data_IF_979738169213
#
_entry.id   IF_979738169213
#
_cell.length_a   1.000
_cell.length_b   1.000
_cell.length_c   1.000
_cell.angle_alpha   90.00
_cell.angle_beta   90.00
_cell.angle_gamma   90.00
#
_symmetry.space_group_name_H-M   'P 1'
#
loop_
_entity.id
_entity.type
_entity.pdbx_description
1 polymer ?
#
# COMPACT_ATOMS: atom_id res chain seq x y z
N UNK A 1 -4.16 -19.26 -2.78
CA UNK A 1 -3.10 -18.42 -3.07
C UNK A 1 -3.02 -16.79 -4.40
N UNK A 2 -3.66 -16.62 -5.07
CA UNK A 2 -4.27 -15.97 -5.69
C UNK A 2 -5.16 -14.76 -5.04
N UNK A 3 -5.99 -15.13 -4.37
CA UNK A 3 -6.64 -14.45 -3.33
C UNK A 3 -5.79 -13.95 -2.27
N UNK A 4 -4.69 -14.49 -2.05
CA UNK A 4 -3.89 -13.64 -0.68
C UNK A 4 -3.10 -12.46 -1.61
N UNK A 5 -2.56 -12.71 -3.01
CA UNK A 5 -1.40 -12.24 -3.22
C UNK A 5 -2.61 -11.23 -3.66
N UNK A 6 -3.76 -11.00 -4.46
CA UNK A 6 -4.84 -9.92 -4.72
C UNK A 6 -5.08 -8.85 -3.28
N UNK A 7 -5.43 -9.50 -2.01
CA UNK A 7 -5.22 -9.04 -0.71
C UNK A 7 -4.32 -7.88 -0.45
N UNK A 8 -2.87 -8.75 -0.90
CA UNK A 8 -1.77 -8.02 -0.88
C UNK A 8 -1.29 -6.23 -1.23
N UNK A 9 -1.55 -6.78 -2.58
CA UNK A 9 -1.65 -5.32 -3.87
C UNK A 9 -2.79 -4.30 -3.19
N UNK A 10 -3.92 -5.08 -3.57
CA UNK A 10 -5.27 -4.25 -2.71
C UNK A 10 -4.89 -3.38 -1.72
N UNK A 11 -4.00 -4.05 -0.03
CA UNK A 11 -3.90 -3.28 0.65
C UNK A 11 -2.81 -1.77 0.44
N UNK A 12 -1.88 -2.22 -0.62
CA UNK A 12 -1.29 -1.38 -1.08
C UNK A 12 -1.43 -0.05 -1.74
N UNK A 13 -3.17 -0.92 -2.48
CA UNK A 13 -3.78 0.39 -3.27
C UNK A 13 -4.47 0.95 -2.36
N UNK A 14 -5.24 0.66 -1.54
CA UNK A 14 -6.05 1.24 -0.43
C UNK A 14 -5.03 2.14 0.37
N UNK A 15 -4.10 1.55 0.88
CA UNK A 15 -3.16 2.69 1.77
C UNK A 15 -2.60 3.63 0.63
N UNK A 16 -2.03 3.75 -0.40
CA UNK A 16 -1.33 4.59 -1.29
C UNK A 16 -2.47 5.75 -1.49
N UNK A 17 -3.70 5.22 -2.25
CA UNK A 17 -4.98 6.05 -1.46
C UNK A 17 -5.45 7.01 -0.81
N UNK A 18 -5.25 6.70 0.62
CA UNK A 18 -5.09 7.42 1.65
C UNK A 18 -4.37 7.83 2.56
N UNK A 19 -3.38 7.79 1.72
CA UNK A 19 -1.63 8.15 2.41
C UNK A 19 -2.00 9.89 1.96
N UNK A 20 -1.22 10.70 3.06
CA UNK A 20 -0.73 12.09 3.18
C UNK A 20 0.34 12.40 2.02
N UNK A 21 1.11 11.55 1.53
CA UNK A 21 1.68 11.87 0.50
C UNK A 21 2.14 11.07 -0.64
N UNK A 22 1.90 9.90 -0.93
CA UNK A 22 1.88 8.81 -2.37
C UNK A 22 0.42 8.64 -2.61
N UNK A 23 0.98 8.09 -4.34
CA UNK A 23 -0.48 8.00 -4.59
C UNK A 23 -0.37 7.02 -5.72
N UNK A 24 -0.85 6.34 -6.28
CA UNK A 24 -0.73 5.19 -7.46
C UNK A 24 -0.28 5.37 -8.91
N UNK A 25 0.38 4.69 -9.16
CA UNK A 25 1.02 4.76 -10.91
C UNK A 25 0.73 3.95 -11.74
N UNK A 26 0.37 3.86 -12.92
CA UNK A 26 0.52 2.57 -13.74
C UNK A 26 -0.16 1.49 -13.55
N UNK A 27 -0.19 -0.15 -13.72
CA UNK A 27 -0.98 -0.67 -13.07
C UNK A 27 -0.56 -1.65 -12.08
N UNK A 28 -2.14 -2.41 -11.92
CA UNK A 28 -1.95 -2.90 -10.53
C UNK A 28 -2.39 -4.64 -10.77
N UNK A 29 -1.48 -5.08 -11.03
CA UNK A 29 -0.95 -6.81 -11.68
C UNK A 29 -0.95 -7.96 -10.53
N UNK A 30 -1.86 -8.79 -10.85
CA UNK A 30 -1.26 -10.43 -10.14
C UNK A 30 -0.42 -11.14 -11.17
N UNK A 31 0.52 -10.74 -11.27
CA UNK A 31 2.12 -11.61 -12.33
C UNK A 31 1.85 -13.38 -12.34
N UNK A 32 1.34 -13.54 -10.98
CA UNK A 32 1.38 -15.30 -10.57
C UNK A 32 0.55 -15.38 -9.58
N UNK A 33 0.13 -16.93 -9.02
CA UNK A 33 -0.77 -17.31 -8.01
C UNK A 33 -0.14 -16.45 -6.73
N UNK A 34 1.28 -15.77 -6.52
CA UNK A 34 1.84 -15.70 -5.57
C UNK A 34 2.84 -14.40 -5.64
N UNK A 35 2.54 -13.74 -6.56
CA UNK A 35 3.47 -12.34 -7.31
C UNK A 35 2.09 -11.65 -7.96
N UNK A 36 2.52 -10.34 -7.10
CA UNK A 36 1.78 -9.25 -7.58
C UNK A 36 2.65 -7.64 -7.83
N UNK A 37 2.19 -6.77 -8.65
CA UNK A 37 2.79 -5.44 -8.51
C UNK A 37 1.96 -4.48 -8.72
N UNK A 38 2.34 -3.33 -7.95
CA UNK A 38 1.41 -2.32 -7.87
C UNK A 38 3.00 -1.12 -7.78
N UNK A 39 2.69 -0.25 -8.46
CA UNK A 39 3.09 1.06 -8.68
C UNK A 39 3.34 2.07 -7.20
N UNK A 40 3.76 2.31 -6.10
CA UNK A 40 3.28 3.51 -5.51
C UNK A 40 4.57 4.53 -6.18
N UNK A 41 4.17 5.87 -5.42
CA UNK A 41 4.89 7.09 -5.95
C UNK A 41 4.56 7.95 -4.84
N UNK A 42 5.11 9.10 -4.94
CA UNK A 42 5.32 10.45 -3.99
C UNK A 42 4.31 11.07 -5.65
N UNK A 43 3.65 11.67 -4.39
CA UNK A 43 2.57 12.73 -5.06
C UNK A 43 2.73 14.18 -4.92
N UNK A 44 2.90 14.86 -5.94
CA UNK A 44 3.37 16.17 -5.75
C UNK A 44 2.01 16.84 -5.45
N UNK A 45 0.83 16.75 -5.63
CA UNK A 45 0.05 17.55 -4.79
C UNK A 45 -0.06 17.19 -3.51
N UNK A 46 -0.30 15.76 -3.07
CA UNK A 46 -0.36 16.02 -1.39
C UNK A 46 0.89 16.21 -0.62
N UNK A 47 2.02 16.08 -1.22
CA UNK A 47 3.10 17.17 -0.72
C UNK A 47 3.13 18.21 -0.33
N UNK A 48 2.55 19.00 -1.45
CA UNK A 48 1.91 20.57 -1.54
C UNK A 48 0.75 20.50 -0.22
N UNK A 49 -0.41 20.09 -0.55
CA UNK A 49 -1.06 19.79 0.56
C UNK A 49 -1.00 19.53 2.15
N UNK A 50 0.47 18.99 2.48
CA UNK A 50 0.83 18.44 3.19
C UNK A 50 2.11 20.20 3.55
N UNK A 51 2.25 20.98 3.49
CA UNK A 51 3.27 21.79 3.67
C UNK A 51 4.89 21.36 3.27
N UNK A 52 4.45 20.34 2.70
CA UNK A 52 6.05 19.76 1.78
C UNK A 52 6.45 20.35 0.70
N UNK A 53 7.76 20.66 0.60
CA UNK A 53 8.86 21.16 -0.85
C UNK A 53 8.62 20.03 -1.45
N UNK A 54 8.74 20.30 -2.65
CA UNK A 54 8.80 19.38 -4.17
C UNK A 54 10.37 19.18 -4.32
N UNK A 55 11.17 18.05 -3.46
CA UNK A 55 12.74 18.52 -3.96
C UNK A 55 12.72 16.62 -4.39
N UNK A 56 13.93 16.35 -4.62
CA UNK A 56 14.43 14.95 -4.14
C UNK A 56 14.59 14.39 -2.95
N UNK A 57 14.94 15.70 -1.74
CA UNK A 57 15.37 14.70 0.03
C UNK A 57 13.63 14.91 0.21
N UNK A 58 12.96 15.20 -0.47
CA UNK A 58 11.28 15.10 0.39
C UNK A 58 11.42 13.29 0.09
N UNK A 59 11.77 12.78 -0.16
CA UNK A 59 11.64 11.36 0.14
C UNK A 59 12.37 10.82 1.11
N UNK A 60 13.60 11.71 1.56
CA UNK A 60 14.16 11.03 2.70
C UNK A 60 13.28 11.45 4.00
N UNK A 61 12.60 12.31 3.90
CA UNK A 61 11.79 13.03 5.47
C UNK A 61 11.16 12.05 6.32
N UNK A 62 11.47 11.81 7.47
CA UNK A 62 10.80 10.89 8.19
C UNK A 62 9.33 10.50 7.99
N UNK A 63 8.36 11.65 8.01
CA UNK A 63 7.16 11.42 7.72
C UNK A 63 6.70 11.22 7.01
N UNK A 64 7.48 11.01 5.46
CA UNK A 64 7.18 10.60 4.31
C UNK A 64 7.56 9.02 4.39
N UNK A 65 8.83 8.62 4.81
CA UNK A 65 8.66 7.36 5.03
C UNK A 65 8.23 6.67 6.40
N UNK A 66 7.62 7.43 7.01
CA UNK A 66 6.80 6.63 8.14
C UNK A 66 5.50 6.29 6.88
N UNK A 67 4.81 7.22 6.46
CA UNK A 67 3.55 6.97 5.29
C UNK A 67 4.10 5.94 4.57
N UNK A 68 5.16 5.56 4.01
CA UNK A 68 5.51 4.48 2.89
C UNK A 68 5.34 3.70 3.35
N UNK A 69 6.37 3.31 4.93
CA UNK A 69 6.17 2.32 5.84
C UNK A 69 4.99 1.55 5.98
N UNK A 70 4.06 2.23 6.60
CA UNK A 70 2.50 2.02 6.31
C UNK A 70 2.17 1.38 4.90
N UNK A 71 2.28 2.33 4.34
CA UNK A 71 1.71 1.59 2.76
C UNK A 71 2.55 -0.08 2.53
N UNK A 72 3.69 -0.51 2.43
CA UNK A 72 4.56 -1.22 1.67
C UNK A 72 5.00 -2.57 3.12
N UNK A 73 4.15 -1.95 4.56
CA UNK A 73 3.90 -3.13 5.26
C UNK A 73 2.75 -3.63 5.07
N UNK A 74 1.33 -3.18 4.70
CA UNK A 74 0.15 -3.07 4.57
C UNK A 74 -0.13 -4.75 3.92
N UNK A 75 0.42 -4.78 2.51
CA UNK A 75 0.83 -6.64 2.08
C UNK A 75 0.66 -7.52 3.24
N UNK A 76 1.50 -7.68 3.59
CA UNK A 76 1.83 -8.48 4.98
C UNK A 76 0.59 -9.06 5.85
N UNK A 77 0.06 -7.33 6.15
CA UNK A 77 -0.54 -7.45 7.09
C UNK A 77 -1.95 -8.04 6.71
N UNK A 78 -2.50 -7.74 5.65
CA UNK A 78 -3.53 -7.99 4.99
C UNK A 78 -3.16 -9.71 4.61
N UNK A 79 -2.81 -10.23 4.33
CA UNK A 79 -2.53 -11.74 4.12
C UNK A 79 -2.82 -11.90 5.62
N UNK A 80 -2.01 -11.87 6.51
CA UNK A 80 -1.98 -11.98 7.95
C UNK A 80 -3.09 -12.21 8.59
N UNK A 81 -3.89 -11.14 8.36
CA UNK A 81 -5.96 -11.19 8.96
C UNK A 81 -6.68 -11.85 7.98
N UNK A 82 -6.12 -12.10 6.71
CA UNK A 82 -7.01 -13.68 5.98
C UNK A 82 -6.54 -14.36 6.45
N UNK A 83 -5.42 -14.63 6.67
CA UNK A 83 -4.91 -16.02 7.23
C UNK A 83 -5.73 -16.80 8.91
N UNK A 84 -5.36 -15.76 9.09
CA UNK A 84 -5.89 -15.41 10.68
C UNK A 84 -7.51 -16.07 10.99
N UNK A 85 -7.92 -15.28 10.05
CA UNK A 85 -9.63 -16.17 9.87
C UNK A 85 -9.93 -16.71 9.63
N UNK A 86 -9.24 -17.62 8.69
CA UNK A 86 -9.33 -18.42 7.64
C UNK A 86 -8.53 -19.88 8.19
N UNK A 87 -7.87 -19.59 9.05
CA UNK A 87 -7.28 -21.10 10.13
C UNK A 87 -6.17 -21.48 9.48
N UNK A 88 -5.20 -20.72 7.89
CA UNK A 88 -4.11 -21.30 6.79
C UNK A 88 -3.18 -20.20 7.82
N UNK A 89 -1.89 -21.22 6.99
CA UNK A 89 -0.86 -20.79 7.16
C UNK A 89 -0.22 -19.81 6.95
N UNK A 90 0.22 -18.47 7.06
CA UNK A 90 0.93 -17.58 6.53
C UNK A 90 2.48 -18.22 5.98
N UNK A 91 2.21 -17.73 4.83
CA UNK A 91 4.01 -17.24 4.04
C UNK A 91 4.69 -15.87 4.23
N UNK A 92 5.16 -15.89 5.02
CA UNK A 92 5.63 -14.35 5.20
C UNK A 92 6.73 -13.96 4.17
N UNK A 93 7.72 -14.88 2.75
CA UNK A 93 8.82 -15.49 2.21
C UNK A 93 8.33 -14.11 0.88
N UNK A 94 6.68 -14.04 0.40
CA UNK A 94 6.45 -13.20 -0.70
C UNK A 94 6.78 -11.31 -0.64
N UNK A 95 6.74 -11.43 1.26
CA UNK A 95 6.58 -9.81 1.45
C UNK A 95 8.32 -8.97 1.79
N UNK A 96 9.11 -9.72 1.37
CA UNK A 96 10.16 -9.96 1.84
C UNK A 96 10.68 -8.54 0.78
N UNK A 97 10.80 -8.57 -0.13
CA UNK A 97 11.04 -6.87 -1.02
C UNK A 97 10.38 -5.89 -0.17
N UNK A 98 9.13 -5.84 -0.18
CA UNK A 98 8.39 -4.66 0.80
C UNK A 98 9.36 -4.37 2.19
N UNK A 99 9.61 -4.93 2.89
CA UNK A 99 10.17 -5.12 4.22
C UNK A 99 11.80 -4.04 3.70
N UNK A 100 12.34 -5.11 2.98
CA UNK A 100 13.83 -4.83 2.36
C UNK A 100 13.65 -3.10 2.31
N UNK A 101 12.62 -2.85 1.28
CA UNK A 101 12.49 -1.45 0.72
C UNK A 101 12.14 -0.38 1.52
N UNK A 102 11.82 -0.73 2.97
CA UNK A 102 11.05 0.20 3.78
C UNK A 102 12.86 0.09 4.93
N UNK A 103 13.11 -1.05 4.99
CA UNK A 103 14.27 -0.90 5.83
C UNK A 103 15.81 0.27 5.37
N UNK A 104 15.45 0.14 3.56
CA UNK A 104 16.66 0.97 2.85
C UNK A 104 16.04 2.61 3.02
N UNK A 105 14.87 2.85 2.94
CA UNK A 105 14.48 4.11 2.87
C UNK A 105 14.63 4.59 4.30
N UNK A 106 14.59 3.86 5.51
CA UNK A 106 14.33 4.31 6.61
C UNK A 106 16.66 4.45 6.97
N UNK A 107 17.13 3.71 6.52
CA UNK A 107 18.68 3.71 6.65
C UNK A 107 19.50 5.09 5.58
N UNK A 108 18.26 5.31 4.76
CA UNK A 108 18.56 6.64 3.85
C UNK A 108 18.13 7.97 4.80
N UNK A 109 17.28 7.49 5.16
CA UNK A 109 16.65 9.02 5.61
C UNK A 109 17.19 9.99 6.30
N UNK A 110 16.75 11.27 6.37
CA UNK A 110 17.68 12.63 6.89
C UNK A 110 16.65 13.65 7.10
N UNK A 111 16.83 13.77 8.52
CA UNK A 111 17.18 13.55 9.16
C UNK A 111 17.27 11.90 9.78
N UNK A 112 18.17 11.42 10.45
CA UNK A 112 17.77 9.49 10.93
C UNK A 112 16.58 9.27 11.78
N UNK A 113 16.36 8.71 10.78
CA UNK A 113 14.76 8.71 11.66
C UNK A 113 14.50 7.35 12.55
N UNK A 114 14.62 8.03 14.10
CA UNK A 114 14.44 6.70 15.04
C UNK A 114 13.14 6.81 14.91
N UNK A 115 12.88 5.28 14.76
CA UNK A 115 11.52 4.88 14.72
C UNK A 115 11.41 3.53 15.15
N UNK A 116 10.50 2.56 15.46
CA UNK A 116 10.23 1.79 16.03
C UNK A 116 9.54 1.02 14.93
N UNK A 117 10.33 -0.17 14.08
CA UNK A 117 10.03 -0.94 12.94
C UNK A 117 8.19 -1.07 13.81
N UNK A 118 8.29 -2.02 14.60
CA UNK A 118 6.93 -3.36 15.39
C UNK A 118 6.17 -1.83 15.37
N UNK A 119 5.93 -0.40 15.86
CA UNK A 119 4.96 0.77 16.08
C UNK A 119 4.66 0.80 14.45
N UNK A 120 5.71 0.58 13.20
CA UNK A 120 5.10 0.84 12.06
C UNK A 120 4.18 0.01 11.27
N UNK A 121 4.83 -1.40 12.07
CA UNK A 121 4.07 -2.93 11.98
C UNK A 121 2.55 -2.59 12.26
N UNK A 122 2.64 -2.24 13.58
CA UNK A 122 1.16 -1.75 14.43
C UNK A 122 0.45 -0.99 13.72
N UNK A 123 1.12 -0.07 13.36
CA UNK A 123 -0.17 1.23 12.65
C UNK A 123 -0.13 0.22 11.20
N UNK A 124 0.08 0.15 10.56
CA UNK A 124 -0.14 -1.00 9.03
C UNK A 124 -1.34 -2.14 9.29
N UNK A 125 -0.93 -2.42 10.57
CA UNK A 125 -2.05 -3.61 10.62
C UNK A 125 -3.63 -2.72 11.10
N UNK A 126 -3.36 -1.75 11.91
CA UNK A 126 -4.40 -1.21 12.46
C UNK A 126 -5.38 -0.30 10.98
N UNK A 127 -4.04 -0.05 9.84
CA UNK A 127 -4.76 0.62 8.79
C UNK A 127 -5.07 0.09 7.94
N UNK A 128 -5.17 -1.39 7.87
CA UNK A 128 -5.56 -2.78 7.22
C UNK A 128 -6.81 -2.84 7.94
N UNK A 129 -7.14 -3.22 9.32
CA UNK A 129 -8.13 -3.32 9.36
C UNK A 129 -9.23 -2.55 9.63
N UNK A 130 -8.88 -1.22 9.74
CA UNK A 130 -9.79 0.10 9.13
C UNK A 130 -10.32 0.09 7.93
N UNK A 131 -9.76 -0.41 7.05
CA UNK A 131 -9.86 -0.33 5.48
C UNK A 131 -10.44 -1.89 5.25
N UNK A 132 -10.41 -2.69 5.99
CA UNK A 132 -10.98 -4.31 5.36
C UNK A 132 -11.98 -4.15 4.28
N UNK A 133 -12.75 -3.81 4.45
CA UNK A 133 -14.55 -3.52 3.10
C UNK A 133 -13.55 -2.98 2.30
N UNK A 134 -13.22 -1.64 1.56
CA UNK A 134 -12.14 -1.46 0.64
C UNK A 134 -11.05 -2.08 0.05
N UNK A 135 -10.24 -2.62 0.96
CA UNK A 135 -9.13 -3.93 0.60
C UNK A 135 -10.01 -5.23 -0.44
N UNK A 136 -10.48 -5.79 0.44
CA UNK A 136 -11.46 -6.35 -0.38
C UNK A 136 -12.16 -6.72 -1.88
N UNK A 137 -12.81 -5.19 -1.66
CA UNK A 137 -13.35 -4.68 -2.70
C UNK A 137 -12.54 -4.64 -3.97
N UNK A 138 -11.52 -4.07 -3.87
CA UNK A 138 -10.48 -3.93 -4.77
C UNK A 138 -9.37 -5.47 -4.78
N UNK A 139 -9.48 -6.25 -4.27
CA UNK A 139 -8.64 -7.60 -4.39
C UNK A 139 -9.96 -8.39 -5.23
N UNK A 140 -11.37 -8.44 -5.21
CA UNK A 140 -12.17 -8.87 -5.98
C UNK A 140 -12.03 -8.42 -7.10
N UNK A 141 -12.28 -6.87 -7.33
CA UNK A 141 -12.22 -6.65 -8.34
C UNK A 141 -10.82 -6.74 -9.12
N UNK A 142 -9.72 -7.07 -8.70
CA UNK A 142 -8.45 -7.13 -9.16
C UNK A 142 -8.23 -8.45 -9.74
N UNK A 143 -9.07 -9.90 -9.16
CA UNK A 143 -9.57 -11.03 -9.66
C UNK A 143 -10.12 -11.32 -9.97
N UNK A 144 -11.05 -10.22 -10.83
CA UNK A 144 -12.19 -10.60 -11.88
C UNK A 144 -11.99 -10.11 -13.12
N UNK A 145 -11.18 -9.13 -13.06
CA UNK A 145 -10.38 -7.84 -14.08
C UNK A 145 -9.75 -8.95 -15.10
N UNK A 146 -9.87 -7.93 -16.50
CA UNK A 146 -9.27 -8.45 -17.46
C UNK A 146 -7.83 -8.97 -17.41
N UNK A 147 -7.27 -10.03 -17.39
CA UNK A 147 -5.62 -10.12 -17.78
C UNK A 147 -4.92 -10.45 -16.20
N UNK A 148 -6.13 -10.40 -15.18
CA UNK A 148 -5.60 -10.26 -13.91
C UNK A 148 -4.82 -8.62 -13.52
N UNK A 149 -5.50 -7.57 -14.10
CA UNK A 149 -4.44 -6.07 -14.01
C UNK A 149 -5.89 -5.14 -14.32
N UNK A 150 -5.49 -4.30 -12.90
CA UNK A 150 -6.46 -2.93 -12.76
C UNK A 150 -5.28 -1.73 -12.95
N UNK A 151 -5.87 -0.51 -14.18
CA UNK A 151 -5.13 0.44 -13.76
C UNK A 151 -5.39 1.36 -12.74
N UNK A 152 -4.56 2.31 -12.42
CA UNK A 152 -4.57 3.56 -11.01
C UNK A 152 -5.90 4.16 -11.38
N UNK A 153 -6.13 4.77 -12.61
CA UNK A 153 -7.27 5.75 -12.61
C UNK A 153 -8.84 4.51 -12.15
N UNK A 154 -9.17 3.58 -13.01
CA UNK A 154 -10.17 2.48 -12.77
C UNK A 154 -10.00 2.15 -11.05
N UNK A 155 -8.79 1.79 -10.24
CA UNK A 155 -8.91 1.50 -8.80
C UNK A 155 -8.97 2.64 -7.90
N UNK A 156 -8.31 4.15 -8.20
CA UNK A 156 -9.37 5.12 -7.74
C UNK A 156 -10.61 5.35 -7.91
N UNK A 157 -11.02 5.27 -9.22
CA UNK A 157 -12.41 5.78 -8.91
C UNK A 157 -13.19 4.34 -8.69
N UNK A 158 -13.06 3.45 -8.19
CA UNK A 158 -13.68 2.15 -7.26
C UNK A 158 -13.48 2.72 -6.02
N UNK A 159 -12.28 3.43 -5.83
CA UNK A 159 -12.13 3.71 -4.22
C UNK A 159 -12.97 5.12 -3.40
N UNK A 160 -12.75 6.05 -4.96
CA UNK A 160 -13.72 7.48 -5.13
C UNK A 160 -15.25 6.93 -4.86
N UNK A 161 -15.78 6.32 -5.14
CA UNK A 161 -17.12 5.57 -5.06
C UNK A 161 -17.78 4.83 -3.61
N UNK A 162 -16.33 4.51 -3.20
CA UNK A 162 -16.40 3.99 -2.00
C UNK A 162 -16.47 5.06 -0.65
N UNK A 163 -15.60 6.02 -0.80
CA UNK A 163 -15.43 7.01 0.49
C UNK A 163 -16.64 8.12 -0.13
N UNK A 164 -17.11 7.95 -1.13
CA UNK A 164 -18.35 9.36 -1.55
C UNK A 164 -17.00 10.25 -1.67
N UNK A 165 -15.90 10.50 -2.62
CA UNK A 165 -14.91 11.23 -2.89
C UNK A 165 -14.99 11.35 -4.45
N UNK A 166 -14.27 12.74 -4.99
CA UNK A 166 -14.04 12.87 -6.11
C UNK A 166 -12.70 13.09 -6.91
N UNK A 167 -11.58 12.15 -6.23
CA UNK A 167 -10.37 12.74 -6.10
C UNK A 167 -9.49 13.29 -7.37
N UNK A 168 -10.74 13.26 -8.49
CA UNK A 168 -10.54 13.31 -10.38
C UNK A 168 -11.21 14.98 -10.37
N UNK A 169 -11.57 15.64 -9.16
CA UNK A 169 -12.13 17.06 -9.81
C UNK A 169 -11.39 17.75 -9.45
#
# INVERSE_FOLDING_TARGET
MIELTSLHEAAHVVLSYLSSYHFLTGDIRLTSDSTGETFVTLSRRKLLLEGKEISVDTASDPEVIEDAAIIFYAGLEAERIYCEQNNISLDESHSANDYNYVDQLIDNSNPPFETNRNSLIAFSHQAVLANWEPITQIAEFLQHSHNNSVDAITAIEILDEGFGNNSFQ
#
